data_IF_695956334134
#
_entry.id   IF_695956334134
#
_cell.length_a   1.000
_cell.length_b   1.000
_cell.length_c   1.000
_cell.angle_alpha   90.00
_cell.angle_beta   90.00
_cell.angle_gamma   90.00
#
_symmetry.space_group_name_H-M   'P 1'
#
loop_
_entity.id
_entity.type
_entity.pdbx_description
1 polymer ?
#
# COMPACT_ATOMS: atom_id res chain seq x y z
N UNK A 1 -9.51 -42.78 -20.62
CA UNK A 1 -9.68 -41.88 -19.17
C UNK A 1 -8.86 -42.72 -18.30
N UNK A 2 -7.44 -41.78 -18.40
CA UNK A 2 -6.46 -42.59 -17.64
C UNK A 2 -6.77 -42.08 -16.30
N UNK A 3 -6.27 -43.14 -15.32
CA UNK A 3 -6.38 -43.16 -14.09
C UNK A 3 -5.23 -41.80 -13.18
N UNK A 4 -5.94 -40.94 -12.73
CA UNK A 4 -5.43 -40.04 -11.73
C UNK A 4 -4.32 -40.21 -11.38
N UNK A 5 -3.03 -40.41 -11.89
CA UNK A 5 -1.71 -40.31 -11.33
C UNK A 5 -2.08 -39.71 -9.73
N UNK A 6 -1.86 -40.59 -8.86
CA UNK A 6 -1.18 -39.92 -7.20
C UNK A 6 -0.46 -39.00 -7.73
N UNK A 7 -0.51 -37.64 -7.62
CA UNK A 7 0.48 -36.80 -8.15
C UNK A 7 1.28 -36.30 -6.52
N UNK A 8 2.18 -36.43 -5.95
CA UNK A 8 2.75 -36.09 -4.43
C UNK A 8 3.03 -34.99 -4.73
N UNK A 9 2.90 -33.94 -3.71
CA UNK A 9 2.33 -32.46 -3.58
C UNK A 9 4.26 -32.23 -3.99
N UNK A 10 4.37 -31.05 -4.52
CA UNK A 10 6.14 -30.70 -4.99
C UNK A 10 6.66 -30.42 -3.56
N UNK A 11 7.99 -31.28 -3.55
CA UNK A 11 8.83 -30.81 -2.08
C UNK A 11 10.32 -31.64 -2.24
N UNK A 12 11.13 -30.92 -1.48
CA UNK A 12 12.28 -31.54 -1.01
C UNK A 12 12.63 -32.06 -0.39
N UNK A 13 12.84 -33.48 0.44
CA UNK A 13 13.18 -33.32 1.47
C UNK A 13 14.50 -33.55 1.78
N UNK A 14 15.69 -33.76 1.32
CA UNK A 14 16.81 -33.13 1.02
C UNK A 14 17.22 -31.85 1.33
N UNK A 15 17.24 -30.93 0.34
CA UNK A 15 16.87 -29.77 0.73
C UNK A 15 16.47 -29.40 1.85
N UNK A 16 15.25 -29.46 2.52
CA UNK A 16 14.88 -29.41 4.04
C UNK A 16 15.75 -29.73 5.18
N UNK A 17 16.42 -30.87 4.77
CA UNK A 17 17.45 -31.33 5.61
C UNK A 17 18.29 -30.42 5.60
N UNK A 18 18.86 -30.08 4.35
CA UNK A 18 20.16 -29.32 4.10
C UNK A 18 19.68 -27.87 5.06
N UNK A 19 18.96 -27.38 5.18
CA UNK A 19 18.45 -26.47 5.45
C UNK A 19 18.59 -26.43 7.23
N UNK A 20 17.67 -27.36 7.59
CA UNK A 20 17.91 -27.34 9.55
C UNK A 20 18.90 -28.05 9.74
N UNK A 21 19.98 -28.87 9.18
CA UNK A 21 21.32 -29.14 9.20
C UNK A 21 22.13 -27.82 9.50
N UNK A 22 21.84 -27.14 8.68
CA UNK A 22 22.94 -25.84 8.90
C UNK A 22 22.75 -25.06 9.66
N UNK A 23 21.36 -24.54 10.11
CA UNK A 23 20.69 -24.09 11.74
C UNK A 23 21.31 -24.65 12.35
N UNK A 24 21.39 -25.80 12.95
CA UNK A 24 21.99 -26.36 14.07
C UNK A 24 23.32 -26.38 14.12
N UNK A 25 24.19 -26.18 12.93
CA UNK A 25 25.56 -26.33 12.93
C UNK A 25 26.36 -24.77 13.22
N UNK A 26 25.28 -23.74 12.23
CA UNK A 26 26.24 -22.47 12.38
C UNK A 26 25.17 -21.35 12.62
N UNK A 27 24.79 -20.47 13.69
CA UNK A 27 24.06 -19.37 14.01
C UNK A 27 23.46 -18.67 13.19
N UNK A 28 25.00 -18.33 12.49
CA UNK A 28 25.00 -17.03 11.29
C UNK A 28 23.42 -17.30 10.32
N UNK A 29 23.31 -19.07 10.22
CA UNK A 29 22.77 -19.50 8.96
C UNK A 29 20.97 -19.57 9.65
N UNK A 30 20.93 -19.74 11.16
CA UNK A 30 19.45 -19.36 11.32
C UNK A 30 18.92 -17.97 11.63
N UNK A 31 19.56 -16.97 11.43
CA UNK A 31 19.22 -15.39 10.52
C UNK A 31 18.86 -15.19 9.56
N UNK A 32 19.67 -16.42 8.68
CA UNK A 32 19.85 -16.33 6.95
C UNK A 32 18.48 -16.88 6.59
N UNK A 33 18.17 -18.13 6.86
CA UNK A 33 16.63 -18.55 6.84
C UNK A 33 15.71 -18.06 7.14
N UNK A 34 15.66 -17.17 8.36
CA UNK A 34 14.56 -16.56 9.05
C UNK A 34 14.25 -15.37 8.25
N UNK A 35 14.85 -14.74 7.37
CA UNK A 35 14.97 -13.93 6.52
C UNK A 35 13.49 -14.53 5.23
N UNK A 36 13.58 -15.47 4.90
CA UNK A 36 13.28 -16.52 3.80
C UNK A 36 12.43 -17.28 4.05
N UNK A 37 11.85 -18.17 5.35
CA UNK A 37 11.16 -19.64 5.14
C UNK A 37 10.48 -19.22 6.65
N UNK A 38 9.42 -19.48 6.59
CA UNK A 38 8.24 -19.60 7.56
C UNK A 38 8.28 -21.68 7.76
N UNK A 39 7.61 -21.68 8.83
CA UNK A 39 7.27 -23.31 9.49
C UNK A 39 6.48 -23.73 8.07
N UNK A 40 5.37 -23.07 8.11
CA UNK A 40 4.57 -23.60 6.96
C UNK A 40 5.41 -23.96 5.36
N UNK A 41 6.80 -23.44 4.92
CA UNK A 41 7.32 -23.91 4.18
C UNK A 41 8.21 -25.43 4.02
N UNK A 42 8.31 -25.42 5.05
CA UNK A 42 8.72 -26.87 5.08
C UNK A 42 7.68 -28.24 4.38
N UNK A 43 7.20 -29.24 3.74
CA UNK A 43 6.69 -30.24 3.93
C UNK A 43 6.70 -30.91 4.92
N UNK A 44 7.51 -31.71 5.49
CA UNK A 44 7.63 -32.63 6.34
C UNK A 44 6.92 -32.16 7.74
N UNK A 45 6.13 -32.51 8.51
CA UNK A 45 5.83 -32.39 9.67
C UNK A 45 6.81 -31.86 10.77
N UNK A 46 7.64 -32.93 10.37
CA UNK A 46 8.69 -33.46 11.81
C UNK A 46 9.76 -32.02 11.35
N UNK A 47 9.82 -31.81 9.80
CA UNK A 47 10.71 -30.37 9.65
C UNK A 47 10.39 -29.36 10.40
N UNK A 48 8.81 -28.93 10.29
CA UNK A 48 7.66 -28.02 10.82
C UNK A 48 8.28 -28.03 12.30
N UNK A 49 8.09 -28.96 13.03
CA UNK A 49 8.36 -28.84 14.63
C UNK A 49 9.80 -28.76 14.91
N UNK A 50 10.74 -29.41 14.25
CA UNK A 50 12.60 -28.82 14.44
C UNK A 50 12.86 -27.44 14.19
N UNK A 51 11.85 -26.86 12.85
CA UNK A 51 12.41 -25.56 12.53
C UNK A 51 11.79 -24.40 13.82
N UNK A 52 10.11 -24.51 14.03
CA UNK A 52 9.87 -24.16 15.48
C UNK A 52 10.77 -24.17 16.52
N UNK A 53 11.41 -25.77 16.59
CA UNK A 53 12.09 -25.38 18.40
C UNK A 53 13.36 -24.57 17.85
N UNK A 54 13.87 -24.46 16.79
CA UNK A 54 15.39 -23.94 16.80
C UNK A 54 15.23 -22.35 16.62
N UNK A 55 13.88 -21.48 16.46
CA UNK A 55 13.14 -20.85 16.37
C UNK A 55 12.61 -20.28 17.63
N UNK A 56 12.56 -20.75 18.28
CA UNK A 56 12.24 -20.59 20.17
C UNK A 56 13.65 -20.73 20.80
N UNK A 57 14.19 -21.43 20.49
CA UNK A 57 15.29 -21.81 21.00
C UNK A 57 16.42 -20.51 20.82
N UNK A 58 16.39 -19.78 19.70
CA UNK A 58 17.23 -18.19 18.99
C UNK A 58 16.61 -17.52 19.74
N UNK A 59 15.68 -17.16 19.18
CA UNK A 59 14.33 -16.24 20.36
C UNK A 59 14.87 -16.25 21.90
N UNK A 60 14.98 -16.76 22.57
CA UNK A 60 15.18 -16.80 24.10
C UNK A 60 16.95 -17.01 23.88
N UNK A 61 17.67 -16.32 23.17
CA UNK A 61 19.17 -16.80 23.69
C UNK A 61 20.11 -17.84 23.36
N UNK A 62 19.31 -18.90 23.44
CA UNK A 62 19.62 -20.56 24.07
C UNK A 62 20.70 -20.74 22.73
N UNK A 63 21.75 -21.77 23.28
CA UNK A 63 22.61 -22.31 21.78
C UNK A 63 21.78 -23.19 21.38
N UNK A 64 21.80 -23.14 19.91
CA UNK A 64 20.98 -24.32 18.95
C UNK A 64 22.65 -24.93 18.56
N UNK A 65 22.34 -26.18 19.26
CA UNK A 65 23.57 -27.20 18.71
C UNK A 65 22.59 -29.01 18.77
N UNK A 66 23.41 -29.62 18.13
CA UNK A 66 22.58 -30.96 18.18
C UNK A 66 21.93 -31.74 19.73
N UNK A 67 22.99 -31.40 20.90
CA UNK A 67 22.71 -31.47 21.79
C UNK A 67 21.81 -31.12 22.94
N UNK A 68 21.69 -29.56 22.83
CA UNK A 68 20.25 -28.39 23.03
C UNK A 68 19.63 -28.93 22.06
N UNK A 69 19.29 -29.32 21.09
CA UNK A 69 17.56 -29.31 20.58
C UNK A 69 17.42 -30.47 20.83
N UNK A 70 18.10 -31.44 20.71
CA UNK A 70 17.28 -33.12 21.44
C UNK A 70 16.89 -32.76 22.88
N UNK A 71 17.70 -32.35 24.07
CA UNK A 71 17.33 -31.70 25.34
C UNK A 71 15.74 -30.83 25.28
N UNK A 72 16.07 -29.73 24.18
CA UNK A 72 15.07 -29.01 24.30
C UNK A 72 13.71 -29.66 23.51
N UNK A 73 13.45 -30.56 22.44
CA UNK A 73 12.67 -31.38 21.83
C UNK A 73 12.07 -32.31 22.95
N UNK A 74 12.77 -32.83 23.63
CA UNK A 74 12.69 -33.83 24.88
C UNK A 74 11.48 -33.04 25.77
N UNK A 75 12.66 -32.07 26.20
CA UNK A 75 11.82 -31.24 27.17
C UNK A 75 10.26 -30.58 27.24
N UNK A 76 9.96 -30.57 25.76
CA UNK A 76 8.65 -29.87 25.54
C UNK A 76 7.86 -31.23 24.63
N UNK A 77 8.16 -32.59 25.19
CA UNK A 77 7.29 -33.53 24.78
C UNK A 77 7.23 -33.44 23.10
N UNK A 78 8.04 -33.01 22.22
CA UNK A 78 8.29 -32.87 20.93
C UNK A 78 9.20 -34.06 20.29
N UNK A 79 10.10 -34.41 20.60
CA UNK A 79 11.26 -35.23 20.01
C UNK A 79 10.54 -36.35 19.06
N UNK A 80 9.51 -37.15 19.24
CA UNK A 80 9.12 -38.13 18.86
C UNK A 80 8.43 -37.39 17.60
N UNK A 81 7.90 -36.62 17.25
CA UNK A 81 6.79 -35.93 16.63
C UNK A 81 8.00 -35.36 15.18
N UNK A 82 9.22 -34.75 15.64
CA UNK A 82 10.42 -34.33 15.04
C UNK A 82 11.19 -35.48 14.22
N UNK A 83 10.65 -36.92 14.65
CA UNK A 83 11.14 -37.76 14.19
C UNK A 83 12.32 -38.64 14.80
N UNK A 84 12.47 -38.49 15.97
CA UNK A 84 13.38 -39.29 17.05
C UNK A 84 15.21 -38.82 17.59
N UNK A 85 16.04 -39.19 17.63
CA UNK A 85 16.81 -39.01 18.26
C UNK A 85 18.13 -39.19 17.28
N UNK A 86 17.61 -40.44 16.20
CA UNK A 86 18.32 -41.37 15.34
C UNK A 86 18.14 -40.11 13.81
N UNK A 87 17.07 -39.62 13.57
CA UNK A 87 16.19 -38.67 12.60
C UNK A 87 16.99 -37.17 12.68
N UNK A 88 17.04 -36.76 13.61
CA UNK A 88 17.61 -35.16 13.83
C UNK A 88 19.32 -35.44 13.66
N UNK A 89 19.75 -36.79 14.44
CA UNK A 89 21.39 -36.78 13.78
C UNK A 89 21.69 -36.94 12.77
N UNK A 90 20.75 -37.82 11.97
CA UNK A 90 20.65 -37.58 10.55
C UNK A 90 20.92 -36.44 9.55
N UNK A 91 19.95 -35.54 10.17
CA UNK A 91 19.72 -34.03 9.72
C UNK A 91 21.13 -33.43 9.73
N UNK A 92 21.77 -33.26 11.71
CA UNK A 92 22.83 -32.52 11.16
C UNK A 92 23.87 -33.50 10.52
N UNK A 93 24.09 -34.36 10.42
CA UNK A 93 25.08 -35.00 9.79
C UNK A 93 25.02 -34.81 7.93
N UNK A 94 23.95 -34.55 7.67
CA UNK A 94 23.55 -34.44 5.91
C UNK A 94 23.99 -33.52 5.56
N UNK A 95 24.89 -32.29 6.45
CA UNK A 95 25.04 -31.13 5.60
C UNK A 95 26.61 -31.33 5.56
N UNK A 96 27.22 -31.15 4.60
CA UNK A 96 28.86 -31.05 4.07
C UNK A 96 29.26 -29.40 4.25
N UNK A 97 28.62 -28.80 4.02
CA UNK A 97 29.11 -27.36 3.80
C UNK A 97 27.64 -26.48 3.85
N UNK A 98 27.62 -25.08 4.90
CA UNK A 98 26.49 -24.14 4.86
C UNK A 98 26.57 -23.41 4.05
N UNK A 99 28.22 -23.16 2.90
CA UNK A 99 28.29 -22.35 1.78
C UNK A 99 26.90 -22.08 0.83
N UNK A 100 26.15 -23.35 0.76
CA UNK A 100 25.20 -23.49 -0.47
C UNK A 100 24.02 -23.50 0.28
N UNK A 101 23.59 -23.07 1.74
CA UNK A 101 22.40 -22.27 2.10
C UNK A 101 21.52 -22.02 1.60
N UNK A 102 21.40 -20.51 0.65
CA UNK A 102 21.14 -20.02 -0.21
C UNK A 102 20.56 -20.57 -1.35
N UNK A 103 21.36 -21.85 -1.58
CA UNK A 103 20.45 -22.75 -2.60
C UNK A 103 19.59 -23.55 -2.29
N UNK A 104 19.63 -23.52 -1.07
CA UNK A 104 18.65 -24.59 -0.80
C UNK A 104 17.61 -23.94 -0.06
N UNK A 105 17.81 -23.14 0.50
CA UNK A 105 16.31 -21.85 0.78
C UNK A 105 15.71 -21.67 -0.26
N UNK A 106 16.43 -21.73 -0.91
CA UNK A 106 15.50 -21.57 -2.84
C UNK A 106 14.71 -22.63 -3.33
N UNK A 107 15.63 -23.88 -3.31
CA UNK A 107 14.73 -24.96 -3.31
C UNK A 107 13.60 -25.09 -2.54
N UNK A 108 13.93 -25.36 -1.20
CA UNK A 108 12.55 -25.00 -0.50
C UNK A 108 11.47 -24.05 -0.71
N UNK A 109 11.81 -22.74 -0.67
CA UNK A 109 10.96 -21.89 -0.73
C UNK A 109 9.84 -21.74 -2.08
N UNK A 110 10.53 -22.26 -3.41
CA UNK A 110 10.43 -22.61 -4.94
C UNK A 110 9.31 -24.30 -4.52
N UNK A 111 9.78 -25.02 -3.67
CA UNK A 111 8.80 -26.35 -3.83
C UNK A 111 7.58 -25.52 -2.87
N UNK A 112 7.81 -25.02 -1.48
CA UNK A 112 6.60 -24.10 -0.66
C UNK A 112 5.28 -23.52 -1.70
N UNK A 113 6.00 -22.33 -2.62
CA UNK A 113 5.67 -21.73 -3.82
C UNK A 113 4.35 -22.72 -4.45
N UNK A 114 5.24 -23.97 -4.91
CA UNK A 114 4.01 -24.70 -5.83
C UNK A 114 2.93 -25.23 -5.04
N UNK A 115 3.29 -25.56 -3.68
CA UNK A 115 2.48 -26.44 -3.08
C UNK A 115 1.53 -25.00 -2.67
N UNK A 116 1.90 -23.87 -2.55
CA UNK A 116 0.48 -23.08 -2.16
C UNK A 116 -0.30 -22.72 -3.44
N UNK A 117 0.61 -23.04 -4.47
CA UNK A 117 -0.13 -22.64 -5.82
C UNK A 117 -1.33 -24.08 -6.23
N UNK A 118 -0.79 -25.05 -5.94
CA UNK A 118 -1.86 -26.19 -6.05
C UNK A 118 -3.33 -26.01 -5.19
N UNK A 119 -2.74 -25.51 -3.83
CA UNK A 119 -3.86 -25.50 -2.94
C UNK A 119 -4.71 -24.03 -3.27
N UNK A 120 -4.34 -23.18 -3.81
CA UNK A 120 -5.14 -21.99 -3.96
C UNK A 120 -5.71 -22.47 -5.40
N UNK A 121 -5.14 -23.32 -6.25
CA UNK A 121 -6.23 -23.85 -7.02
C UNK A 121 -6.92 -24.61 -7.15
N UNK A 122 -6.80 -25.54 -6.12
CA UNK A 122 -7.98 -26.36 -5.73
C UNK A 122 -8.95 -25.55 -5.28
N UNK A 123 -8.60 -24.45 -4.02
CA UNK A 123 -9.95 -23.58 -4.24
C UNK A 123 -10.91 -22.50 -5.04
N UNK A 124 -9.80 -22.03 -5.67
CA UNK A 124 -10.39 -21.42 -7.04
C UNK A 124 -11.53 -22.35 -7.68
N UNK A 125 -11.24 -23.62 -8.15
CA UNK A 125 -12.00 -24.45 -8.94
C UNK A 125 -13.20 -24.70 -7.62
N UNK A 126 -13.07 -24.98 -6.58
CA UNK A 126 -14.33 -25.29 -5.50
C UNK A 126 -15.08 -23.76 -5.48
N UNK A 127 -14.73 -22.71 -5.91
CA UNK A 127 -15.31 -21.43 -5.78
C UNK A 127 -16.07 -21.43 -6.92
N UNK A 128 -15.40 -21.59 -8.46
CA UNK A 128 -15.75 -22.14 -9.41
C UNK A 128 -17.31 -23.26 -9.92
N UNK A 129 -16.71 -24.52 -9.11
CA UNK A 129 -18.46 -24.57 -8.85
C UNK A 129 -19.76 -24.20 -8.03
N UNK A 130 -19.34 -23.60 -6.92
CA UNK A 130 -20.43 -23.43 -5.69
C UNK A 130 -20.89 -21.71 -6.07
N UNK A 131 -19.91 -21.33 -6.38
CA UNK A 131 -20.37 -19.54 -6.73
C UNK A 131 -20.99 -19.11 -8.21
N UNK A 132 -21.80 -19.83 -9.06
CA UNK A 132 -21.54 -19.56 -10.62
C UNK A 132 -22.79 -18.32 -10.65
N UNK A 133 -23.27 -17.58 -9.48
CA UNK A 133 -24.19 -16.27 -10.04
C UNK A 133 -23.25 -15.07 -9.47
N UNK A 134 -21.88 -15.34 -9.23
CA UNK A 134 -21.24 -13.94 -9.04
C UNK A 134 -19.70 -14.06 -9.50
N UNK A 135 -19.64 -14.40 -10.62
CA UNK A 135 -18.57 -14.60 -11.56
C UNK A 135 -17.39 -13.48 -11.09
N UNK A 136 -17.79 -12.09 -11.17
CA UNK A 136 -16.81 -11.07 -10.83
C UNK A 136 -16.34 -11.65 -9.31
N UNK A 137 -17.13 -11.70 -8.54
CA UNK A 137 -16.33 -11.88 -7.04
C UNK A 137 -15.19 -13.25 -7.27
N UNK A 138 -15.74 -14.33 -8.25
CA UNK A 138 -15.04 -15.49 -8.35
C UNK A 138 -13.48 -15.30 -8.78
N UNK A 139 -13.52 -14.18 -9.74
CA UNK A 139 -12.32 -13.59 -10.23
C UNK A 139 -11.29 -12.66 -9.53
N UNK A 140 -12.11 -11.80 -8.63
CA UNK A 140 -11.08 -10.98 -7.82
C UNK A 140 -10.79 -11.53 -6.34
N UNK A 141 -11.63 -13.17 -6.14
CA UNK A 141 -10.83 -14.48 -4.88
C UNK A 141 -9.64 -14.70 -5.72
N UNK A 142 -9.79 -15.54 -6.64
CA UNK A 142 -8.55 -16.19 -7.35
C UNK A 142 -7.49 -15.04 -7.81
N UNK A 143 -7.47 -13.66 -8.43
CA UNK A 143 -6.68 -12.91 -8.62
C UNK A 143 -5.92 -12.62 -6.82
N UNK A 144 -6.72 -12.45 -5.90
CA UNK A 144 -6.06 -11.91 -4.69
C UNK A 144 -5.69 -13.36 -4.01
N UNK A 145 -5.96 -14.33 -4.29
CA UNK A 145 -4.71 -15.68 -3.64
C UNK A 145 -3.41 -15.61 -4.55
N UNK A 146 -3.74 -15.35 -6.08
CA UNK A 146 -2.30 -15.51 -6.46
C UNK A 146 -1.37 -14.04 -6.43
N UNK A 147 -1.94 -13.18 -5.87
CA UNK A 147 -1.35 -11.96 -5.79
C UNK A 147 -0.76 -12.20 -4.08
N UNK A 148 -0.85 -12.92 -3.40
CA UNK A 148 -0.84 -13.13 -1.84
C UNK A 148 0.38 -14.08 -2.04
N UNK A 149 0.04 -14.87 -2.91
CA UNK A 149 1.52 -15.88 -3.17
C UNK A 149 2.61 -15.34 -3.57
N UNK A 150 2.53 -14.26 -4.77
CA UNK A 150 3.19 -13.54 -5.53
C UNK A 150 3.99 -12.87 -4.13
N UNK A 151 4.14 -12.19 -3.71
CA UNK A 151 4.12 -11.38 -2.65
C UNK A 151 4.86 -12.03 -1.04
N UNK A 152 4.12 -13.18 -0.69
CA UNK A 152 4.95 -14.34 0.00
C UNK A 152 4.06 -14.04 1.66
N UNK A 153 3.09 -13.52 1.27
CA UNK A 153 2.00 -13.36 2.44
C UNK A 153 1.20 -13.94 3.16
N UNK A 154 2.17 -14.34 4.38
CA UNK A 154 1.69 -15.56 5.39
C UNK A 154 0.18 -14.73 6.47
N UNK A 155 -0.76 -15.12 5.95
CA UNK A 155 -1.95 -14.53 6.63
C UNK A 155 -2.01 -15.75 7.82
N UNK A 156 -1.26 -14.83 8.79
CA UNK A 156 -1.67 -15.42 10.86
C UNK A 156 -2.92 -14.62 10.89
N UNK A 157 -3.92 -14.93 10.75
CA UNK A 157 -5.18 -15.02 11.44
C UNK A 157 -5.79 -14.23 12.67
N UNK A 158 -4.53 -14.96 13.24
CA UNK A 158 -4.23 -13.67 15.12
C UNK A 158 -2.72 -14.08 15.30
N UNK A 159 -2.33 -12.83 15.79
CA UNK A 159 -0.86 -12.68 16.22
C UNK A 159 -1.12 -12.56 17.72
N UNK A 160 0.55 -12.94 18.12
CA UNK A 160 0.39 -12.28 19.96
C UNK A 160 0.50 -11.16 20.03
N UNK A 161 0.06 -9.98 21.35
CA UNK A 161 0.39 -8.62 21.44
C UNK A 161 1.87 -8.81 21.67
N UNK A 162 2.65 -10.37 21.87
CA UNK A 162 4.51 -9.80 22.55
C UNK A 162 5.19 -9.63 21.08
N UNK A 163 4.49 -10.61 20.19
CA UNK A 163 5.33 -10.41 18.85
C UNK A 163 4.67 -9.37 17.62
N UNK A 164 3.23 -8.87 17.96
CA UNK A 164 3.52 -7.34 17.53
C UNK A 164 4.00 -6.15 18.27
N UNK A 165 4.38 -6.24 19.41
CA UNK A 165 5.02 -5.42 20.24
C UNK A 165 6.82 -5.47 19.66
N UNK A 166 7.05 -6.62 19.70
CA UNK A 166 8.28 -7.00 19.22
C UNK A 166 8.66 -6.08 17.90
N UNK A 167 7.75 -6.20 17.23
CA UNK A 167 8.26 -5.80 15.90
C UNK A 167 7.75 -4.18 15.83
N UNK A 168 7.19 -3.56 16.74
CA UNK A 168 6.64 -2.13 16.95
C UNK A 168 7.78 -1.41 17.79
N UNK A 169 8.56 -1.99 18.46
CA UNK A 169 9.81 -1.52 19.08
C UNK A 169 11.05 -1.60 18.25
N UNK A 170 10.99 -2.18 17.16
CA UNK A 170 12.28 -1.76 16.36
C UNK A 170 12.20 -0.85 14.97
N UNK A 171 10.39 -0.59 14.75
CA UNK A 171 9.94 0.55 14.44
C UNK A 171 10.35 1.59 15.31
N UNK A 172 9.86 1.75 16.00
CA UNK A 172 10.03 2.49 17.06
C UNK A 172 11.64 2.96 17.22
N UNK A 173 12.29 2.36 17.49
CA UNK A 173 13.93 2.45 17.17
C UNK A 173 14.04 3.00 16.18
N UNK A 174 14.04 2.89 14.73
CA UNK A 174 14.29 3.38 13.97
C UNK A 174 13.35 4.80 13.26
N UNK A 175 12.26 5.09 14.26
CA UNK A 175 12.15 7.05 14.10
C UNK A 175 12.90 7.19 15.31
N UNK A 176 13.54 6.58 15.99
CA UNK A 176 14.01 7.68 16.80
C UNK A 176 15.33 7.78 16.43
N UNK A 177 15.96 7.11 15.90
CA UNK A 177 17.35 7.43 15.52
C UNK A 177 17.31 8.46 14.24
N UNK A 178 16.11 8.30 13.14
CA UNK A 178 15.90 9.12 12.24
C UNK A 178 14.83 10.31 12.25
N UNK A 179 15.14 11.19 14.03
CA UNK A 179 14.79 12.40 14.05
C UNK A 179 14.18 13.47 12.97
N UNK A 180 12.98 13.46 13.09
CA UNK A 180 12.54 14.83 12.06
C UNK A 180 11.97 13.81 10.31
N UNK A 181 12.43 12.52 10.37
CA UNK A 181 11.85 12.42 8.87
C UNK A 181 10.00 12.11 8.94
N UNK A 182 9.59 12.27 8.19
CA UNK A 182 8.43 12.21 7.85
C UNK A 182 8.25 10.37 7.53
N UNK A 183 7.02 10.12 8.59
CA UNK A 183 6.93 8.26 9.08
C UNK A 183 6.93 7.61 7.51
N UNK A 184 5.16 8.27 7.30
CA UNK A 184 4.81 8.19 5.83
C UNK A 184 5.28 8.75 4.57
N UNK A 185 4.07 8.31 3.66
CA UNK A 185 4.89 9.14 2.30
C UNK A 185 4.48 10.58 2.26
N UNK A 186 5.37 11.72 2.13
CA UNK A 186 5.13 13.06 3.15
C UNK A 186 4.48 13.50 1.53
N UNK A 187 3.56 14.61 1.50
CA UNK A 187 2.68 15.43 0.97
C UNK A 187 3.63 16.28 0.15
N UNK A 188 4.67 16.65 0.70
CA UNK A 188 5.80 18.15 0.20
C UNK A 188 4.73 19.33 0.28
N UNK A 189 4.02 19.54 1.54
CA UNK A 189 3.49 20.55 2.37
C UNK A 189 3.92 20.40 3.43
N UNK A 190 4.76 21.20 3.93
CA UNK A 190 5.70 20.99 5.59
C UNK A 190 4.86 21.14 6.73
N UNK A 191 3.68 22.12 6.76
CA UNK A 191 2.51 21.93 7.89
C UNK A 191 1.80 21.04 7.84
N UNK A 192 1.54 20.51 6.49
CA UNK A 192 0.46 19.59 6.54
C UNK A 192 1.70 18.04 7.07
N UNK A 193 2.40 18.22 6.46
CA UNK A 193 3.71 16.81 6.78
C UNK A 193 3.90 16.80 8.20
N UNK A 194 4.25 18.00 8.68
CA UNK A 194 4.12 18.46 10.30
C UNK A 194 2.91 17.49 11.69
N UNK A 195 1.89 17.72 10.83
CA UNK A 195 0.33 17.82 11.42
C UNK A 195 0.03 16.25 11.25
N UNK A 196 0.49 15.21 9.71
CA UNK A 196 0.19 14.22 9.72
C UNK A 196 1.51 13.02 9.53
N UNK A 197 2.27 13.36 9.81
CA UNK A 197 3.73 12.43 10.06
C UNK A 197 3.22 11.87 8.51
N UNK A 198 3.36 12.16 7.20
CA UNK A 198 2.83 11.62 6.00
C UNK A 198 1.70 10.77 6.15
N UNK A 199 1.49 10.19 4.90
CA UNK A 199 0.60 9.48 4.69
C UNK A 199 0.89 7.91 4.77
N UNK A 200 0.27 7.74 5.90
CA UNK A 200 0.69 6.35 5.80
C UNK A 200 0.45 4.71 5.56
N UNK A 201 1.15 3.79 5.22
CA UNK A 201 0.83 2.72 4.74
C UNK A 201 -0.78 2.04 5.13
N UNK A 202 -1.77 2.12 4.19
CA UNK A 202 -2.95 1.25 4.66
C UNK A 202 -4.14 2.13 5.19
N UNK A 203 -3.37 4.09 4.76
CA UNK A 203 -4.22 4.73 5.02
C UNK A 203 -5.46 4.99 4.14
N UNK A 204 -6.87 5.46 4.65
CA UNK A 204 -7.76 6.09 3.35
C UNK A 204 -7.59 7.48 3.14
N UNK A 205 -6.95 8.09 2.71
CA UNK A 205 -7.40 9.84 2.99
C UNK A 205 -8.05 10.61 2.05
N UNK A 206 -9.29 11.04 2.60
CA UNK A 206 -10.44 11.39 1.58
C UNK A 206 -10.23 12.96 1.91
N UNK A 207 -9.67 13.38 0.68
CA UNK A 207 -9.61 15.42 -0.15
C UNK A 207 -11.16 15.30 -0.39
N UNK A 208 -11.80 16.40 -0.07
CA UNK A 208 -13.36 16.80 -0.61
C UNK A 208 -13.02 18.62 -0.69
N UNK A 209 -13.68 18.99 -1.83
CA UNK A 209 -13.70 20.29 -2.33
C UNK A 209 -15.23 20.39 -3.13
N UNK A 210 -15.77 21.92 -2.96
CA UNK A 210 -16.66 22.03 -3.97
C UNK A 210 -15.75 22.63 -5.53
N UNK A 211 -16.62 22.31 -6.55
CA UNK A 211 -15.81 22.84 -8.10
C UNK A 211 -15.03 24.03 -8.03
N UNK A 212 -13.79 23.77 -8.94
CA UNK A 212 -13.17 24.93 -8.44
C UNK A 212 -12.21 25.52 -7.84
N UNK A 213 -12.63 24.74 -6.33
CA UNK A 213 -11.33 24.99 -5.47
C UNK A 213 -10.08 24.11 -5.14
N UNK A 214 -9.88 23.24 -6.55
CA UNK A 214 -8.58 23.06 -6.80
C UNK A 214 -8.14 21.81 -6.21
N UNK A 215 -9.00 20.93 -6.24
CA UNK A 215 -8.75 19.42 -5.52
C UNK A 215 -8.15 18.54 -6.47
N UNK A 216 -8.41 18.17 -7.91
CA UNK A 216 -7.71 17.42 -8.94
C UNK A 216 -5.90 18.12 -8.27
N UNK A 217 -5.73 19.71 -8.53
CA UNK A 217 -4.31 20.39 -8.46
C UNK A 217 -3.59 19.89 -7.52
N UNK A 218 -4.47 19.93 -6.25
CA UNK A 218 -3.71 19.67 -5.11
C UNK A 218 -3.41 18.22 -4.32
N UNK A 219 -4.06 17.17 -5.24
CA UNK A 219 -4.25 15.73 -5.27
C UNK A 219 -2.74 15.21 -6.43
N UNK A 220 -2.68 15.88 -7.71
CA UNK A 220 -1.35 16.50 -8.40
C UNK A 220 -0.11 16.84 -7.89
N UNK A 221 -0.61 18.01 -7.13
CA UNK A 221 0.88 18.73 -6.36
C UNK A 221 1.68 17.57 -5.31
N UNK A 222 0.72 16.69 -4.32
CA UNK A 222 0.82 15.75 -3.75
C UNK A 222 1.86 14.08 -4.48
N UNK A 223 0.96 14.17 -5.74
CA UNK A 223 1.70 12.77 -6.70
C UNK A 223 3.31 13.36 -7.18
N UNK A 224 2.69 14.60 -7.59
CA UNK A 224 4.01 15.64 -7.93
C UNK A 224 5.46 15.24 -7.39
N UNK A 225 5.36 15.61 -5.94
CA UNK A 225 5.96 15.96 -5.19
C UNK A 225 6.75 14.22 -4.84
N UNK A 226 5.88 13.16 -4.55
CA UNK A 226 6.26 12.09 -4.47
C UNK A 226 6.90 10.99 -5.42
N UNK A 227 6.51 11.31 -6.72
CA UNK A 227 7.13 10.91 -8.00
C UNK A 227 8.74 11.59 -8.02
N UNK A 228 8.57 12.92 -8.28
CA UNK A 228 9.94 13.61 -8.29
C UNK A 228 10.75 13.81 -7.41
N UNK A 229 10.56 14.07 -6.30
CA UNK A 229 11.49 14.29 -4.61
C UNK A 229 11.91 12.97 -4.31
N UNK A 230 10.86 12.08 -4.08
CA UNK A 230 10.50 11.24 -3.08
C UNK A 230 11.21 10.05 -3.83
N UNK A 231 11.35 9.87 -5.20
CA UNK A 231 11.29 8.88 -6.38
C UNK A 231 10.49 7.93 -6.13
N UNK A 232 9.26 7.76 -5.79
CA UNK A 232 8.18 6.68 -5.18
C UNK A 232 7.40 6.68 -6.54
N UNK A 233 6.83 5.07 -6.67
CA UNK A 233 5.63 4.76 -7.53
C UNK A 233 4.39 5.07 -7.29
N UNK A 234 3.81 6.28 -8.31
CA UNK A 234 2.71 6.54 -7.61
C UNK A 234 1.44 6.58 -8.76
N UNK A 235 0.07 5.69 -8.69
CA UNK A 235 -1.05 5.42 -9.32
C UNK A 235 -2.05 6.15 -9.76
N UNK A 236 -2.26 7.40 -10.85
CA UNK A 236 -3.58 7.73 -10.48
C UNK A 236 -4.57 7.39 -11.55
N UNK A 237 -5.84 7.00 -10.96
CA UNK A 237 -7.26 6.45 -11.61
C UNK A 237 -7.81 8.03 -11.81
N UNK A 238 -7.74 8.78 -13.23
CA UNK A 238 -8.82 9.91 -13.49
C UNK A 238 -9.76 9.54 -14.18
N UNK A 239 -11.20 9.66 -13.66
CA UNK A 239 -12.52 9.03 -14.17
C UNK A 239 -13.03 10.60 -14.49
N UNK A 240 -12.51 11.61 -14.42
CA UNK A 240 -13.16 13.26 -14.61
C UNK A 240 -12.34 13.59 -16.43
N UNK A 241 -11.11 13.25 -15.96
CA UNK A 241 -10.02 14.24 -16.97
C UNK A 241 -8.92 13.14 -17.75
N UNK A 242 -8.53 13.56 -18.49
CA UNK A 242 -7.69 12.44 -19.78
C UNK A 242 -6.41 12.59 -18.89
N UNK A 243 -5.79 12.09 -19.36
CA UNK A 243 -4.25 11.78 -18.95
C UNK A 243 -3.49 12.90 -19.62
N UNK A 244 -3.62 13.20 -20.84
CA UNK A 244 -3.06 14.57 -21.29
C UNK A 244 -3.33 15.91 -20.69
N UNK A 245 -4.67 16.02 -20.35
CA UNK A 245 -5.05 17.11 -19.43
C UNK A 245 -4.22 16.98 -17.72
N UNK A 246 -4.19 15.75 -17.34
CA UNK A 246 -3.11 15.70 -16.12
C UNK A 246 -1.71 15.60 -16.12
N UNK A 247 -1.21 15.39 -17.30
CA UNK A 247 0.34 15.84 -17.71
C UNK A 247 0.46 17.26 -18.10
N UNK A 248 -0.66 17.38 -18.86
CA UNK A 248 -0.20 19.26 -18.81
C UNK A 248 -0.30 19.78 -17.67
N UNK A 249 -0.95 19.58 -16.70
CA UNK A 249 -1.32 20.27 -15.20
C UNK A 249 0.28 20.05 -14.40
N UNK A 250 0.97 18.80 -14.32
CA UNK A 250 1.87 18.22 -14.01
C UNK A 250 2.99 19.45 -14.54
N UNK A 251 2.81 19.13 -15.90
CA UNK A 251 3.62 20.54 -16.25
C UNK A 251 4.35 21.58 -16.12
N UNK A 252 2.87 22.56 -16.19
CA UNK A 252 2.80 23.36 -15.88
C UNK A 252 3.13 23.86 -14.34
N UNK A 253 2.83 23.21 -13.45
CA UNK A 253 3.17 23.02 -12.17
C UNK A 253 4.29 22.64 -11.53
N UNK A 254 5.50 21.78 -12.55
CA UNK A 254 6.93 21.35 -12.25
C UNK A 254 7.56 22.44 -13.30
N UNK A 255 7.19 23.24 -14.40
CA UNK A 255 7.63 24.45 -15.21
C UNK A 255 7.92 25.66 -14.94
N UNK A 256 6.30 25.96 -13.70
CA UNK A 256 6.00 27.34 -13.27
C UNK A 256 5.53 28.02 -14.88
N UNK A 257 4.59 26.99 -15.62
CA UNK A 257 4.34 28.23 -17.10
C UNK A 257 3.01 28.04 -16.88
N UNK A 258 2.59 29.12 -17.22
CA UNK A 258 1.48 28.90 -17.09
C UNK A 258 0.58 28.13 -18.15
N UNK A 259 -0.89 28.07 -17.40
CA UNK A 259 -1.51 26.78 -17.97
C UNK A 259 -2.74 27.47 -19.19
N UNK A 260 -2.81 28.82 -19.03
CA UNK A 260 -3.60 29.09 -20.35
C UNK A 260 -2.63 28.94 -21.32
N UNK A 261 -1.39 30.19 -20.95
CA UNK A 261 -0.75 30.45 -22.29
C UNK A 261 -0.21 28.57 -23.06
N UNK A 262 0.07 27.96 -22.36
CA UNK A 262 -0.06 26.30 -22.79
C UNK A 262 -1.00 26.24 -23.50
N UNK A 263 -1.91 26.37 -22.95
CA UNK A 263 -3.25 25.97 -24.14
C UNK A 263 -3.51 26.34 -25.52
N UNK A 264 -3.49 27.98 -25.16
CA UNK A 264 -3.43 28.77 -26.92
C UNK A 264 -2.31 28.36 -27.59
N UNK A 265 -1.22 28.01 -27.00
CA UNK A 265 0.46 28.04 -27.39
C UNK A 265 1.08 29.36 -27.79
N UNK A 266 0.38 30.26 -26.67
CA UNK A 266 1.37 31.76 -26.78
C UNK A 266 2.09 32.12 -25.50
N UNK A 267 3.00 30.97 -25.52
CA UNK A 267 4.86 30.61 -25.46
C UNK A 267 5.53 31.68 -25.67
N UNK A 268 6.55 31.81 -24.91
CA UNK A 268 7.95 32.32 -25.32
C UNK A 268 8.62 31.70 -24.96
N UNK A 269 10.34 32.28 -25.48
CA UNK A 269 10.61 31.65 -25.17
C UNK A 269 11.51 30.84 -23.95
N UNK A 270 11.29 31.95 -22.63
CA UNK A 270 11.52 31.27 -21.51
C UNK A 270 10.89 30.02 -21.25
N UNK A 271 9.54 30.27 -21.81
CA UNK A 271 8.34 29.37 -20.93
C UNK A 271 8.71 27.77 -22.27
N UNK A 272 9.48 28.19 -23.14
CA UNK A 272 9.41 26.93 -23.90
C UNK A 272 10.98 26.63 -23.22
N UNK A 273 12.10 27.06 -22.28
CA UNK A 273 13.38 26.67 -22.11
C UNK A 273 12.33 25.96 -20.01
N UNK A 274 11.59 26.58 -20.04
CA UNK A 274 11.46 26.09 -18.61
C UNK A 274 10.19 24.77 -18.79
N UNK A 275 9.52 24.30 -20.03
CA UNK A 275 8.92 23.16 -20.36
C UNK A 275 10.46 22.34 -20.50
N UNK A 276 10.98 22.62 -21.07
CA UNK A 276 12.08 21.38 -21.51
C UNK A 276 12.72 20.87 -20.44
N UNK A 277 13.41 22.23 -19.52
CA UNK A 277 13.72 21.26 -18.28
C UNK A 277 13.21 20.80 -17.35
N UNK A 278 11.88 20.90 -17.43
CA UNK A 278 10.42 20.12 -16.65
C UNK A 278 10.34 18.97 -17.38
N UNK A 279 10.32 18.64 -18.37
CA UNK A 279 10.01 17.64 -19.21
C UNK A 279 11.00 16.29 -19.11
N UNK A 280 12.35 16.64 -18.81
CA UNK A 280 13.09 15.72 -18.39
C UNK A 280 13.03 14.48 -16.59
N UNK A 281 12.87 15.36 -16.14
CA UNK A 281 12.56 14.74 -15.08
C UNK A 281 11.29 14.23 -15.00
N UNK A 282 9.94 14.59 -15.40
CA UNK A 282 8.86 14.21 -15.53
C UNK A 282 9.04 12.99 -16.31
N UNK A 283 9.16 12.69 -17.38
CA UNK A 283 9.23 11.47 -17.95
C UNK A 283 10.37 10.70 -17.26
N UNK A 284 11.13 10.52 -16.22
CA UNK A 284 11.73 9.74 -15.44
C UNK A 284 10.90 9.03 -14.44
N UNK A 285 9.73 10.31 -14.07
CA UNK A 285 8.98 9.90 -12.71
C UNK A 285 8.15 8.56 -13.05
N UNK A 286 8.08 8.05 -11.58
CA UNK A 286 6.95 6.44 -11.61
C UNK A 286 5.90 6.94 -11.40
N UNK A 287 5.31 7.81 -13.04
CA UNK A 287 3.81 8.00 -12.39
C UNK A 287 3.04 7.26 -13.41
N UNK A 288 2.01 6.92 -13.10
CA UNK A 288 1.61 5.67 -13.91
C UNK A 288 -0.57 6.30 -13.81
N UNK A 289 -0.77 6.85 -15.09
CA UNK A 289 -2.16 7.53 -15.48
C UNK A 289 -3.30 6.37 -16.09
N UNK A 290 -4.49 6.19 -15.51
CA UNK A 290 -4.99 5.80 -16.18
C UNK A 290 -6.61 6.46 -15.90
N UNK A 291 -6.90 6.58 -17.19
CA UNK A 291 -7.96 8.02 -17.57
C UNK A 291 -9.43 6.85 -18.09
N UNK A 292 -9.22 5.63 -17.85
CA UNK A 292 -10.72 4.48 -18.14
C UNK A 292 -12.16 5.13 -17.43
N UNK A 293 -12.93 5.10 -18.58
CA UNK A 293 -14.27 5.99 -17.34
C UNK A 293 -14.84 4.88 -17.09
N UNK A 294 -15.45 5.08 -16.17
CA UNK A 294 -16.63 3.87 -15.51
C UNK A 294 -16.16 2.49 -14.87
N UNK A 295 -14.70 2.73 -14.81
CA UNK A 295 -13.71 1.40 -13.91
C UNK A 295 -14.39 1.30 -12.50
N UNK A 296 -15.00 -0.19 -12.87
CA UNK A 296 -14.82 -0.64 -11.36
C UNK A 296 -14.00 -0.55 -10.35
N UNK A 297 -14.28 -0.71 -8.64
CA UNK A 297 -13.37 -0.58 -8.08
C UNK A 297 -12.52 -1.83 -8.26
N UNK A 298 -12.97 -3.32 -9.18
CA UNK A 298 -12.45 -4.66 -8.77
C UNK A 298 -11.55 -4.68 -9.94
N UNK A 299 -11.42 -4.08 -11.22
CA UNK A 299 -10.86 -3.66 -12.44
C UNK A 299 -9.34 -2.82 -12.03
N UNK A 300 -9.76 -1.70 -11.11
CA UNK A 300 -8.46 -0.86 -10.28
C UNK A 300 -8.01 -1.89 -9.54
N UNK A 301 -8.75 -2.46 -8.63
CA UNK A 301 -7.30 -3.53 -7.95
C UNK A 301 -6.64 -4.52 -9.14
N UNK A 302 -7.55 -5.14 -9.94
CA UNK A 302 -6.37 -5.95 -11.01
C UNK A 302 -4.89 -5.28 -11.36
N UNK A 303 -5.48 -4.42 -12.07
CA UNK A 303 -4.35 -2.88 -12.34
C UNK A 303 -3.27 -2.59 -11.41
N UNK A 304 -3.93 -2.55 -10.39
CA UNK A 304 -2.72 -2.03 -9.03
C UNK A 304 -1.73 -3.15 -8.66
N UNK A 305 -2.41 -4.73 -8.38
CA UNK A 305 -1.97 -5.70 -8.57
C UNK A 305 -0.58 -6.27 -9.39
N UNK A 306 -1.14 -6.08 -10.69
CA UNK A 306 -0.24 -6.24 -11.71
C UNK A 306 1.02 -4.84 -11.78
N UNK A 307 0.37 -3.45 -11.53
CA UNK A 307 1.45 -2.68 -11.19
C UNK A 307 2.63 -2.77 -10.24
N UNK A 308 1.91 -3.42 -8.92
CA UNK A 308 2.64 -3.14 -7.67
C UNK A 308 3.52 -4.61 -8.33
N UNK A 309 3.03 -5.53 -8.73
CA UNK A 309 4.15 -6.55 -8.98
C UNK A 309 5.20 -6.20 -10.17
N UNK A 310 5.21 -5.58 -11.05
CA UNK A 310 6.13 -5.01 -12.07
C UNK A 310 6.97 -3.83 -11.53
N UNK A 311 6.13 -2.67 -11.27
CA UNK A 311 7.27 -1.85 -10.70
C UNK A 311 6.96 -1.67 -9.15
N UNK A 312 6.56 -2.01 -8.26
CA UNK A 312 5.80 -1.80 -7.13
C UNK A 312 4.87 -0.12 -7.11
N UNK A 313 4.43 -0.02 -5.95
CA UNK A 313 3.39 1.32 -5.75
C UNK A 313 3.15 1.46 -4.09
N UNK A 314 3.45 2.85 -4.19
CA UNK A 314 3.47 3.84 -2.76
C UNK A 314 2.59 4.76 -2.65
N UNK A 315 1.97 5.54 -3.36
CA UNK A 315 0.86 5.70 -3.59
C UNK A 315 0.10 5.62 -4.91
N UNK A 316 -1.69 5.48 -3.84
CA UNK A 316 -2.76 5.66 -5.15
C UNK A 316 -3.37 6.88 -4.92
N UNK A 317 -3.59 7.62 -6.15
CA UNK A 317 -4.92 8.94 -6.33
C UNK A 317 -5.91 8.03 -6.95
N UNK A 318 -7.28 8.61 -6.35
CA UNK A 318 -8.27 8.23 -6.99
C UNK A 318 -9.20 9.72 -7.73
N UNK A 319 -9.53 10.15 -8.62
CA UNK A 319 -10.24 11.26 -9.08
C UNK A 319 -11.43 11.24 -9.95
N UNK A 320 -12.60 10.57 -9.45
CA UNK A 320 -13.09 10.88 -8.30
C UNK A 320 -14.39 9.87 -7.48
N UNK A 321 -14.44 9.40 -6.78
CA UNK A 321 -14.89 8.56 -5.86
C UNK A 321 -16.61 8.21 -6.64
N UNK A 322 -17.00 9.57 -6.82
CA UNK A 322 -18.28 9.28 -7.20
C UNK A 322 -18.81 8.62 -9.09
N UNK A 323 -17.50 8.87 -9.47
CA UNK A 323 -17.44 8.54 -11.12
C UNK A 323 -17.59 6.65 -11.21
N UNK A 324 -16.81 6.29 -9.95
CA UNK A 324 -17.18 4.85 -10.10
C UNK A 324 -18.39 4.30 -9.60
N UNK A 325 -18.96 2.95 -10.87
CA UNK A 325 -19.71 2.57 -11.28
C UNK A 325 -19.54 1.34 -9.68
N UNK A 326 -20.94 0.67 -9.09
CA UNK A 326 -20.80 -0.69 -8.27
C UNK A 326 -21.09 -1.55 -9.40
N UNK A 327 -21.51 -2.41 -9.19
CA UNK A 327 -21.18 -3.78 -10.27
C UNK A 327 -22.74 -3.67 -10.48
N UNK A 328 -23.15 -4.49 -11.77
CA UNK A 328 -24.31 -4.66 -12.62
C UNK A 328 -25.42 -4.81 -12.30
N UNK A 329 -25.81 -4.65 -11.04
CA UNK A 329 -27.18 -5.41 -10.09
C UNK A 329 -27.53 -4.63 -9.17
N UNK A 330 -27.35 -3.34 -9.30
CA UNK A 330 -28.21 -2.18 -8.54
C UNK A 330 -29.08 -0.97 -8.59
N UNK A 331 -30.43 -2.01 -8.35
CA UNK A 331 -31.50 -1.46 -8.54
C UNK A 331 -32.08 -0.59 -7.46
N UNK A 332 -31.08 0.11 -6.60
CA UNK A 332 -31.82 0.23 -5.39
C UNK A 332 -30.81 0.80 -4.65
N UNK A 333 -30.35 2.91 -4.67
CA UNK A 333 -29.97 3.35 -3.25
C UNK A 333 -28.52 3.87 -3.44
N UNK A 334 -28.25 5.14 -4.56
CA UNK A 334 -26.64 5.34 -4.59
C UNK A 334 -25.60 5.51 -2.92
N UNK A 335 -26.23 5.16 -2.20
CA UNK A 335 -26.05 5.61 -0.86
C UNK A 335 -25.07 4.22 -0.46
N UNK A 336 -25.89 3.11 -0.74
CA UNK A 336 -25.41 1.85 -0.24
C UNK A 336 -23.99 1.64 -1.47
N UNK A 337 -23.70 1.61 -2.43
CA UNK A 337 -23.31 1.63 -3.62
C UNK A 337 -21.85 2.49 -2.90
N UNK A 338 -22.25 3.68 -2.89
CA UNK A 338 -20.88 4.62 -2.10
C UNK A 338 -20.40 4.52 -0.93
N UNK A 339 -21.28 3.47 -0.18
CA UNK A 339 -20.62 2.96 1.17
C UNK A 339 -19.76 1.75 0.74
N UNK A 340 -20.10 0.82 -0.08
CA UNK A 340 -18.98 -0.40 -0.77
C UNK A 340 -18.25 0.17 -1.40
N UNK A 341 -18.43 1.23 -2.17
CA UNK A 341 -16.96 1.74 -3.50
C UNK A 341 -16.28 2.10 -2.22
N UNK A 342 -16.29 2.93 -0.57
CA UNK A 342 -15.61 3.43 0.30
C UNK A 342 -14.68 2.15 1.10
N UNK A 343 -15.45 1.17 1.39
CA UNK A 343 -14.63 0.13 2.06
C UNK A 343 -13.89 -0.75 1.29
N UNK A 344 -14.10 -0.76 -0.24
CA UNK A 344 -13.51 -1.40 -0.99
C UNK A 344 -12.32 -0.82 -1.28
N UNK A 345 -12.17 0.52 -1.65
CA UNK A 345 -11.03 1.26 -1.26
C UNK A 345 -10.05 1.17 0.38
N UNK A 346 -10.73 1.35 0.99
CA UNK A 346 -9.83 0.93 2.41
C UNK A 346 -9.29 -0.13 2.40
N UNK A 347 -9.93 -1.21 1.99
CA UNK A 347 -9.31 -3.01 1.62
C UNK A 347 -7.89 -2.77 0.63
N UNK A 348 -8.57 -1.47 -0.41
CA UNK A 348 -7.47 -1.53 -1.27
C UNK A 348 -6.07 -1.00 -0.88
N UNK A 349 -6.09 0.11 -0.26
CA UNK A 349 -4.90 0.32 0.81
C UNK A 349 -4.64 -0.81 1.56
N UNK A 350 -4.94 -0.74 2.09
CA UNK A 350 -4.60 -2.33 3.35
C UNK A 350 -4.02 -3.01 2.15
N UNK A 351 -4.62 -4.38 1.14
CA UNK A 351 -4.17 -4.93 0.05
C UNK A 351 -3.20 -4.41 -0.43
N UNK A 352 -2.91 -2.56 -0.87
CA UNK A 352 -1.33 -2.33 -1.78
C UNK A 352 -0.66 -2.09 -0.53
N UNK A 353 -0.68 -1.87 1.09
CA UNK A 353 0.30 -1.41 1.64
C UNK A 353 0.59 -0.09 1.34
N UNK A 354 -0.19 0.28 0.81
CA UNK A 354 0.44 2.17 0.16
C UNK A 354 -0.94 3.21 0.56
N UNK A 355 -0.64 4.48 1.10
CA UNK A 355 -1.80 5.46 1.44
C UNK A 355 -2.71 5.64 -0.05
N UNK A 356 -4.09 5.45 0.17
CA UNK A 356 -4.84 5.88 -0.77
C UNK A 356 -5.82 6.94 -0.81
N UNK A 357 -4.97 7.84 -1.88
CA UNK A 357 -5.94 9.11 -1.57
C UNK A 357 -7.13 9.15 -2.54
N UNK A 358 -8.09 9.71 -1.69
CA UNK A 358 -9.46 9.61 -2.82
C UNK A 358 -10.10 10.53 -2.58
N UNK A 359 -10.31 11.46 -3.98
CA UNK A 359 -11.16 12.22 -4.16
C UNK A 359 -12.86 12.72 -4.32
N UNK A 360 -13.15 13.22 -3.38
CA UNK A 360 -14.66 13.90 -3.45
C UNK A 360 -15.21 15.22 -3.52
N UNK A 361 -16.48 14.71 -4.49
CA UNK A 361 -17.09 16.17 -4.44
C UNK A 361 -18.48 16.47 -3.03
N UNK A 362 -18.23 17.66 -2.99
CA UNK A 362 -19.06 18.14 -1.69
C UNK A 362 -20.26 18.62 -2.26
N UNK A 363 -21.54 18.38 -1.05
CA UNK A 363 -22.64 18.94 -1.58
C UNK A 363 -23.02 20.13 -1.77
N UNK A 364 -24.01 20.85 -2.06
CA UNK A 364 -24.28 22.09 -2.35
C UNK A 364 -24.32 22.92 -0.93
N UNK A 365 -24.62 22.18 0.28
CA UNK A 365 -24.80 22.63 1.82
C UNK A 365 -23.64 23.48 2.23
N UNK A 366 -22.53 24.13 2.04
CA UNK A 366 -21.62 24.94 2.17
C UNK A 366 -21.90 26.54 1.81
N UNK A 367 -22.53 26.46 0.02
CA UNK A 367 -22.95 27.44 -0.13
C UNK A 367 -23.94 28.21 0.58
N UNK A 368 -24.80 27.84 1.42
CA UNK A 368 -25.69 28.25 1.73
C UNK A 368 -25.57 29.01 3.21
N UNK A 369 -23.93 28.50 3.63
CA UNK A 369 -23.65 28.96 5.02
C UNK A 369 -22.88 30.22 4.87
N UNK A 370 -22.93 31.08 5.82
CA UNK A 370 -22.68 32.48 5.53
C UNK A 370 -20.62 32.48 5.68
N UNK A 371 -20.09 31.41 5.83
CA UNK A 371 -18.98 31.14 6.02
C UNK A 371 -18.26 30.40 5.08
N UNK A 372 -19.27 29.71 4.15
CA UNK A 372 -18.96 28.43 3.28
C UNK A 372 -17.84 27.65 3.44
N UNK A 373 -17.17 27.76 4.75
CA UNK A 373 -16.42 26.56 5.15
C UNK A 373 -16.79 25.00 5.18
N UNK A 374 -16.47 24.08 4.41
CA UNK A 374 -16.80 23.05 4.54
C UNK A 374 -16.39 21.83 5.98
N UNK A 375 -17.87 21.10 6.27
CA UNK A 375 -17.54 20.23 7.27
C UNK A 375 -18.08 18.67 7.37
N UNK A 376 -17.60 18.13 7.98
CA UNK A 376 -17.63 16.72 7.68
C UNK A 376 -19.37 16.34 7.61
N UNK A 377 -20.42 16.67 8.13
CA UNK A 377 -21.89 16.93 7.52
C UNK A 377 -22.04 17.15 5.67
N UNK A 378 -21.14 17.77 4.99
CA UNK A 378 -21.40 17.78 4.09
C UNK A 378 -21.14 16.92 3.07
N UNK A 379 -20.64 16.30 3.20
CA UNK A 379 -20.10 14.46 2.23
C UNK A 379 -21.88 14.04 2.47
N UNK A 380 -23.08 14.21 2.84
CA UNK A 380 -24.35 14.04 3.71
C UNK A 380 -24.81 12.41 2.43
N UNK A 381 -23.95 12.35 1.53
CA UNK A 381 -24.68 11.40 0.54
C UNK A 381 -23.28 10.55 0.63
N UNK A 382 -22.58 10.39 1.49
CA UNK A 382 -21.01 9.63 1.52
C UNK A 382 -20.69 9.39 3.43
N UNK A 383 -21.86 9.47 3.81
CA UNK A 383 -21.56 9.30 5.84
C UNK A 383 -20.63 7.93 5.86
N UNK A 384 -20.79 7.19 5.15
CA UNK A 384 -19.80 5.73 4.86
C UNK A 384 -18.53 6.48 4.84
N UNK A 385 -18.25 6.91 3.81
CA UNK A 385 -16.94 7.30 3.53
C UNK A 385 -15.96 7.90 4.95
N UNK A 386 -17.05 9.11 5.77
CA UNK A 386 -16.66 9.74 6.61
C UNK A 386 -15.75 8.84 7.25
N UNK A 387 -16.69 7.41 7.49
CA UNK A 387 -16.23 6.34 8.69
C UNK A 387 -15.13 5.74 8.27
N UNK A 388 -15.02 5.49 6.68
CA UNK A 388 -13.88 4.46 6.56
C UNK A 388 -12.90 5.05 6.39
N UNK A 389 -12.59 5.92 6.23
CA UNK A 389 -11.32 7.10 5.60
C UNK A 389 -11.02 7.46 6.80
N UNK A 390 -9.38 7.20 7.44
CA UNK A 390 -8.54 7.53 8.47
C UNK A 390 -8.14 9.14 8.28
N UNK A 391 -8.13 9.45 7.63
CA UNK A 391 -8.07 11.12 7.92
C UNK A 391 -8.69 12.02 6.19
N UNK A 392 -9.87 12.82 6.80
CA UNK A 392 -10.43 13.24 6.06
C UNK A 392 -10.13 14.84 5.96
N UNK A 393 -9.60 15.86 4.64
CA UNK A 393 -9.77 17.05 4.31
C UNK A 393 -10.29 17.59 3.56
N UNK A 394 -10.57 19.14 3.82
CA UNK A 394 -11.28 19.84 3.42
C UNK A 394 -10.28 20.95 2.25
N UNK A 395 -11.00 21.24 0.83
CA UNK A 395 -10.09 22.24 0.47
C UNK A 395 -10.94 23.70 0.34
N UNK A 396 -10.69 24.43 0.65
CA UNK A 396 -11.61 25.96 0.57
C UNK A 396 -10.13 27.23 -0.23
N UNK A 397 -11.28 27.88 -0.15
CA UNK A 397 -10.80 28.94 -1.09
C UNK A 397 -11.30 29.99 -0.70
N UNK A 398 -11.20 31.23 0.09
CA UNK A 398 -12.21 32.30 0.22
C UNK A 398 -12.18 33.93 -0.94
N UNK A 399 -10.77 33.90 -1.08
CA UNK A 399 -10.97 34.18 -2.83
C UNK A 399 -12.24 34.11 -3.48
N UNK A 400 -12.49 33.30 -3.70
CA UNK A 400 -13.72 32.28 -4.65
C UNK A 400 -14.86 32.86 -4.31
N UNK A 401 -15.47 32.83 -3.13
CA UNK A 401 -16.18 33.74 -2.24
C UNK A 401 -16.62 35.03 -2.13
N UNK A 402 -15.45 35.94 -1.81
CA UNK A 402 -15.05 37.33 -1.29
C UNK A 402 -14.00 37.61 -1.79
N UNK A 403 -13.84 38.10 -3.20
CA UNK A 403 -13.20 39.15 -4.34
C UNK A 403 -12.06 40.15 -3.22
N UNK A 404 -12.64 40.22 -2.15
CA UNK A 404 -11.95 41.38 -1.34
C UNK A 404 -11.33 41.01 -0.14
N UNK A 405 -11.32 39.87 -0.11
CA UNK A 405 -10.69 38.93 1.06
C UNK A 405 -9.20 39.64 1.13
N UNK A 406 -8.33 39.46 2.59
CA UNK A 406 -7.28 40.27 2.86
C UNK A 406 -6.15 38.52 2.38
N UNK A 407 -7.01 37.37 2.30
CA UNK A 407 -6.04 35.81 2.36
C UNK A 407 -6.03 35.66 0.37
N UNK A 408 -5.55 36.53 -0.28
CA UNK A 408 -5.86 36.33 -1.83
C UNK A 408 -4.60 35.62 -1.85
N UNK A 409 -4.63 34.53 -3.27
CA UNK A 409 -3.65 33.46 -3.59
C UNK A 409 -3.68 32.48 -2.43
N UNK A 410 -4.41 32.70 -1.07
CA UNK A 410 -4.35 31.42 -0.34
C UNK A 410 -5.55 30.38 -0.42
N UNK A 411 -4.80 28.84 -0.41
CA UNK A 411 -6.21 27.96 0.09
C UNK A 411 -5.66 27.29 1.32
N UNK A 412 -7.00 27.00 1.97
CA UNK A 412 -6.98 26.58 3.15
C UNK A 412 -6.97 24.84 3.10
N UNK A 413 -6.14 23.68 3.64
CA UNK A 413 -6.32 22.74 4.20
C UNK A 413 -7.28 22.30 5.49
N UNK A 414 -8.62 21.99 5.24
CA UNK A 414 -9.10 21.87 7.13
C UNK A 414 -9.06 20.44 7.03
N UNK A 415 -8.31 20.22 7.78
CA UNK A 415 -8.03 18.61 8.42
C UNK A 415 -8.98 18.47 9.80
N UNK A 416 -10.34 17.89 8.79
CA UNK A 416 -11.62 18.20 10.03
C UNK A 416 -11.55 16.03 10.68
N UNK A 417 -11.04 15.72 9.95
CA UNK A 417 -11.14 14.54 10.92
C UNK A 417 -9.36 13.67 10.32
N UNK A 418 -8.43 13.04 11.73
CA UNK A 418 -7.61 12.36 11.41
C UNK A 418 -7.40 11.33 12.26
N UNK A 419 -7.31 9.89 12.65
CA UNK A 419 -7.45 8.75 13.43
C UNK A 419 -6.45 9.41 14.52
N UNK A 420 -5.11 9.03 14.19
CA UNK A 420 -4.01 9.17 14.42
C UNK A 420 -2.83 10.39 15.13
N UNK A 421 -4.02 11.38 15.34
CA UNK A 421 -2.89 12.92 15.25
C UNK A 421 -4.07 14.02 14.91
N UNK A 422 -3.66 15.19 15.50
CA UNK A 422 -4.44 16.23 15.85
C UNK A 422 -5.33 16.74 14.05
N UNK A 423 -6.73 17.30 14.71
CA UNK A 423 -7.31 17.49 13.91
C UNK A 423 -6.43 19.52 13.70
N UNK A 424 -7.22 20.33 12.57
CA UNK A 424 -6.50 21.95 12.30
C UNK A 424 -6.78 22.31 10.63
N UNK A 425 -6.62 23.44 10.32
CA UNK A 425 -6.21 24.18 9.48
C UNK A 425 -4.92 24.41 9.15
N UNK A 426 -4.41 24.10 7.91
CA UNK A 426 -3.09 24.52 7.05
C UNK A 426 -3.35 25.27 6.28
N UNK A 427 -2.74 26.63 5.95
CA UNK A 427 -2.67 27.37 4.80
C UNK A 427 -1.77 26.79 4.15
N UNK A 428 -1.90 27.48 2.86
CA UNK A 428 -1.48 27.05 1.68
C UNK A 428 -1.02 28.23 0.48
N UNK A 429 -0.21 28.50 -0.39
CA UNK A 429 -0.24 29.53 -1.33
C UNK A 429 -0.74 28.43 -2.19
N UNK A 430 -1.93 29.66 -3.52
CA UNK A 430 -2.34 29.25 -4.51
C UNK A 430 -2.12 29.40 -5.61
N UNK A 431 -1.57 29.55 -6.39
CA UNK A 431 -0.53 29.63 -7.79
C UNK A 431 -1.66 29.22 -8.97
N UNK A 432 -3.08 29.42 -9.00
CA UNK A 432 -3.66 28.81 -10.07
C UNK A 432 -3.67 28.85 -11.43
N UNK A 433 -3.10 29.76 -11.69
CA UNK A 433 -2.45 29.60 -13.64
C UNK A 433 -1.41 28.76 -13.34
N UNK A 434 -0.44 28.17 -12.70
CA UNK A 434 0.41 27.23 -13.09
C UNK A 434 -0.10 25.78 -12.22
N UNK A 435 -1.55 25.88 -11.63
CA UNK A 435 -1.86 24.71 -11.54
C UNK A 435 -1.48 24.28 -9.63
N UNK A 436 -0.86 25.01 -9.05
CA UNK A 436 0.27 24.45 -8.24
C UNK A 436 -0.62 25.07 -7.02
N UNK A 437 -0.15 23.81 -5.60
CA UNK A 437 -0.35 24.61 -4.23
C UNK A 437 1.43 24.87 -3.58
N UNK A 438 1.39 25.75 -2.95
CA UNK A 438 2.82 25.55 -2.09
C UNK A 438 3.12 26.08 -0.62
N UNK A 439 4.43 25.66 -0.44
CA UNK A 439 4.06 26.32 1.34
C UNK A 439 4.15 27.46 1.10
N UNK A 440 3.30 27.74 2.27
CA UNK A 440 3.34 29.71 2.80
C UNK A 440 4.65 30.01 3.79
N UNK A 441 5.52 30.75 2.91
CA UNK A 441 6.68 30.98 3.72
C UNK A 441 6.17 32.40 4.51
N UNK A 442 5.84 32.66 6.12
CA UNK A 442 5.30 33.62 6.61
C UNK A 442 6.43 33.97 7.26
N UNK A 443 7.39 35.05 6.34
CA UNK A 443 7.88 36.03 6.84
C UNK A 443 7.72 36.25 8.12
N UNK A 444 8.46 35.90 9.28
CA UNK A 444 8.04 36.73 10.61
C UNK A 444 8.82 37.90 10.92
N UNK A 445 8.48 39.06 10.80
CA UNK A 445 8.89 40.24 10.82
C UNK A 445 8.64 40.30 12.55
N UNK A 446 9.69 40.13 13.00
CA UNK A 446 10.40 40.20 14.33
C UNK A 446 10.44 41.93 14.41
#
# INVERSE_FOLDING_TARGET
>A
MDAPVMRSLPQSIEAEQSVIGSMIIDKNAIAKVLESLNEEDFYRDGHKVIYKAILEMFRNDMAVDLVTLLEYLKSTEMLERAGGVTYITEVSSSVPSTANLSSYIKIVSDKSTLRKLIKASTTIIEESYNNQSNVENVVDVAEKKIFNIAENRTSKDFESLGDVLERGFMQIEKLFNNKGEVTGVPSGFTDLDAKTSGFQSGDMVLIAARPSMGKTTFALNIAEHVALREHKSVVIFSLEMSKEQLAYKLLCSEANVDMLKLRTGALDDQDWENIAMASGPLSKAKIYIDDTAGVTVMEMRSKCRRLKMEYGIDLIVIDYLQLMSGGANSDGNRQQEVSEISRSIKALAKEMECPVIALSQLSRAPEQRADHRPMLSDLRESGSIEQDADIVMFLYRDEYYNKETEDKNIGECIMAKQRNGPVGTVKLAWLGQFSKFGNLDVVHNE
#
